data_IF_809815524152
#
_entry.id   IF_809815524152
#
_cell.length_a   1.000
_cell.length_b   1.000
_cell.length_c   1.000
_cell.angle_alpha   90.00
_cell.angle_beta   90.00
_cell.angle_gamma   90.00
#
_symmetry.space_group_name_H-M   'P 1'
#
loop_
_entity.id
_entity.type
_entity.pdbx_description
1 polymer ?
#
# COMPACT_ATOMS: atom_id res chain seq x y z
N UNK A 1 -10.44 16.00 7.97
CA UNK A 1 -9.72 15.23 7.32
C UNK A 1 -10.64 14.27 6.30
N UNK A 2 -10.57 14.24 5.54
CA UNK A 2 -12.07 13.35 4.37
C UNK A 2 -12.11 11.89 4.77
N UNK A 3 -13.26 11.55 5.74
CA UNK A 3 -12.92 10.12 5.96
C UNK A 3 -13.10 8.94 4.65
N UNK A 4 -13.63 9.28 3.90
CA UNK A 4 -14.20 8.26 2.89
C UNK A 4 -12.62 7.55 2.11
N UNK A 5 -12.07 9.07 1.39
CA UNK A 5 -10.48 8.41 1.07
C UNK A 5 -9.74 7.27 1.75
N UNK A 6 -9.36 7.66 2.80
CA UNK A 6 -8.79 6.74 4.06
C UNK A 6 -9.43 5.25 3.91
N UNK A 7 -10.70 5.17 4.15
CA UNK A 7 -11.57 3.93 3.82
C UNK A 7 -11.20 3.06 2.97
N UNK A 8 -10.21 3.42 1.53
CA UNK A 8 -9.85 2.88 0.95
C UNK A 8 -8.46 2.70 1.06
N UNK A 9 -7.99 3.45 0.96
CA UNK A 9 -6.40 4.03 0.99
C UNK A 9 -5.98 2.83 2.22
N UNK A 10 -6.50 2.91 3.35
CA UNK A 10 -5.81 2.20 4.45
C UNK A 10 -5.71 0.76 4.46
N UNK A 11 -7.00 0.12 3.67
CA UNK A 11 -7.32 -1.37 3.57
C UNK A 11 -6.20 -1.66 2.39
N UNK A 12 -5.98 -0.59 1.44
CA UNK A 12 -5.66 -1.15 0.37
C UNK A 12 -4.20 -1.13 0.44
N UNK A 13 -3.51 -0.66 1.28
CA UNK A 13 -1.67 -0.34 1.72
C UNK A 13 -1.24 -0.95 2.30
N UNK A 14 -2.51 -1.61 3.58
CA UNK A 14 -2.31 -2.61 4.05
C UNK A 14 -1.84 -3.88 3.28
N UNK A 15 -2.83 -4.52 2.38
CA UNK A 15 -2.86 -5.56 1.71
C UNK A 15 -1.85 -5.43 0.79
N UNK A 16 -1.08 -4.46 0.56
CA UNK A 16 0.25 -4.35 -0.38
C UNK A 16 1.06 -4.56 0.44
N UNK A 17 1.33 -4.20 1.76
CA UNK A 17 2.26 -4.26 2.28
C UNK A 17 2.73 -5.94 2.91
N UNK A 18 1.34 -7.07 3.09
CA UNK A 18 1.52 -7.86 3.27
C UNK A 18 2.18 -8.76 2.14
N UNK A 19 1.27 -8.46 0.79
CA UNK A 19 1.37 -9.04 -0.59
C UNK A 19 3.16 -9.03 -0.79
N UNK A 20 3.93 -7.79 -0.74
CA UNK A 20 5.14 -7.61 -1.03
C UNK A 20 6.11 -8.31 0.08
N UNK A 21 5.95 -7.78 1.43
CA UNK A 21 6.83 -8.82 2.38
C UNK A 21 6.54 -10.84 2.28
N UNK A 22 5.53 -10.83 2.10
CA UNK A 22 5.04 -12.37 1.50
C UNK A 22 5.74 -12.92 0.57
N UNK A 23 6.21 -11.36 -0.72
CA UNK A 23 6.58 -12.16 -2.00
C UNK A 23 8.53 -11.88 -1.45
N UNK A 24 8.66 -11.39 -0.82
CA UNK A 24 9.86 -10.78 -0.34
C UNK A 24 10.90 -12.14 0.50
N UNK A 25 9.85 -12.67 1.25
CA UNK A 25 10.25 -13.62 2.29
C UNK A 25 10.41 -14.54 1.18
N UNK A 26 9.35 -15.15 0.20
CA UNK A 26 9.22 -16.35 -0.16
C UNK A 26 10.38 -16.23 -1.49
N UNK A 27 10.35 -15.41 -2.54
CA UNK A 27 11.28 -15.40 -3.37
C UNK A 27 12.39 -14.65 -3.74
N UNK A 28 13.07 -13.89 -2.23
CA UNK A 28 14.11 -12.51 -2.02
C UNK A 28 14.76 -12.87 -0.95
N UNK A 29 14.85 -14.08 -0.15
CA UNK A 29 14.93 -14.50 1.32
C UNK A 29 16.38 -14.34 1.59
N UNK A 30 17.31 -14.10 0.72
CA UNK A 30 18.64 -13.63 -0.16
C UNK A 30 19.24 -12.59 0.73
N UNK A 31 18.26 -11.41 0.71
CA UNK A 31 18.00 -10.16 1.17
C UNK A 31 18.21 -9.60 2.10
N UNK A 32 19.05 -8.66 2.61
CA UNK A 32 18.89 -8.69 4.60
C UNK A 32 17.57 -8.27 4.94
N UNK A 33 16.91 -8.47 5.77
CA UNK A 33 15.62 -8.11 6.34
C UNK A 33 15.17 -6.32 6.24
N UNK A 34 16.22 -5.80 6.34
CA UNK A 34 16.52 -4.32 6.93
C UNK A 34 16.01 -3.88 4.98
N UNK A 35 16.64 -4.16 4.31
CA UNK A 35 16.19 -3.96 2.81
C UNK A 35 14.79 -4.56 2.07
N UNK A 36 14.21 -6.06 2.73
CA UNK A 36 13.07 -6.22 2.50
C UNK A 36 11.96 -5.43 2.86
N UNK A 37 12.31 -5.14 4.24
CA UNK A 37 10.82 -3.88 4.99
C UNK A 37 11.15 -2.56 4.45
N UNK A 38 12.47 -1.81 3.92
CA UNK A 38 12.47 -0.95 3.18
C UNK A 38 11.76 -0.97 1.73
N UNK A 39 11.86 -2.37 0.84
CA UNK A 39 11.49 -2.28 -0.09
C UNK A 39 9.76 -2.84 -0.21
N UNK A 40 9.09 -3.20 0.75
CA UNK A 40 8.03 -3.54 1.00
C UNK A 40 7.38 -2.13 2.02
N UNK A 41 8.22 -1.09 2.50
CA UNK A 41 7.74 0.02 2.63
C UNK A 41 7.53 1.12 1.49
N UNK A 42 8.30 1.04 0.96
CA UNK A 42 8.48 1.65 -0.53
C UNK A 42 7.17 1.34 -1.63
N UNK A 43 6.80 0.04 -1.82
CA UNK A 43 5.45 -0.55 -2.28
C UNK A 43 4.41 -0.18 -1.78
N UNK A 44 4.30 -0.03 -0.08
CA UNK A 44 2.75 0.32 0.76
C UNK A 44 2.77 2.06 0.60
N UNK A 45 3.42 2.50 0.44
CA UNK A 45 3.60 4.07 -0.02
C UNK A 45 2.99 4.23 -1.03
N UNK A 46 4.02 3.98 -1.91
CA UNK A 46 3.77 4.22 -3.82
C UNK A 46 1.90 3.90 -4.02
N UNK A 47 1.93 2.25 -3.05
CA UNK A 47 0.32 2.17 -3.76
C UNK A 47 -0.61 2.98 -2.96
N UNK A 48 -0.31 3.87 -1.68
CA UNK A 48 -1.37 4.74 -0.77
C UNK A 48 -1.82 5.80 -1.91
N UNK A 49 -0.03 6.63 -1.86
CA UNK A 49 -0.25 7.08 -2.70
C UNK A 49 -1.02 7.53 -4.44
N UNK A 50 -0.96 6.38 -4.95
CA UNK A 50 -1.95 5.97 -6.40
C UNK A 50 -2.99 6.02 -5.70
N UNK A 51 -3.63 5.36 -5.01
CA UNK A 51 -4.75 4.98 -4.62
C UNK A 51 -5.43 6.14 -3.92
N UNK A 52 -5.12 7.33 -3.12
CA UNK A 52 -5.32 7.98 -3.20
C UNK A 52 -5.56 9.32 -4.03
N UNK A 53 -4.75 9.33 -5.06
CA UNK A 53 -4.90 9.91 -6.53
C UNK A 53 -6.25 9.18 -7.58
N UNK A 54 -6.15 7.99 -7.19
CA UNK A 54 -7.33 7.17 -8.14
C UNK A 54 -8.75 7.30 -7.68
N UNK A 55 -8.83 7.68 -6.45
CA UNK A 55 -10.33 8.12 -5.68
C UNK A 55 -10.73 9.22 -5.20
N UNK A 56 -10.70 10.14 -6.34
CA UNK A 56 -11.19 11.14 -6.06
C UNK A 56 -12.16 11.38 -5.08
N UNK A 57 -12.66 12.88 -4.55
CA UNK A 57 -13.85 12.79 -3.38
C UNK A 57 -14.53 12.84 -3.56
N UNK A 58 -15.46 11.92 -3.35
CA UNK A 58 -16.71 11.61 -3.86
C UNK A 58 -17.27 12.43 -4.92
N UNK A 59 -17.49 12.62 -6.02
CA UNK A 59 -17.94 12.81 -7.33
C UNK A 59 -19.68 11.36 -7.62
N UNK A 60 -20.20 11.46 -6.58
CA UNK A 60 -21.51 11.09 -6.75
C UNK A 60 -22.35 11.35 -6.08
N UNK A 61 -22.76 12.72 -6.10
CA UNK A 61 -24.31 12.64 -5.48
C UNK A 61 -25.52 11.89 -6.80
N UNK A 62 -26.10 10.74 -5.97
CA UNK A 62 -27.38 10.88 -6.15
C UNK A 62 -27.50 9.43 -4.74
#
# INVERSE_FOLDING_TARGET
MNSKRFSVVIPVSIMVGLIAMWMLNKDFAEIDLSIRLLIAMGATLLSGVITYFLFPKGEGNQ
#
